data_IF_039810836881
#
_entry.id   IF_039810836881
#
_cell.length_a   1.000
_cell.length_b   1.000
_cell.length_c   1.000
_cell.angle_alpha   90.00
_cell.angle_beta   90.00
_cell.angle_gamma   90.00
#
_symmetry.space_group_name_H-M   'P 1'
#
loop_
_entity.id
_entity.type
_entity.pdbx_description
1 polymer ?
#
# COMPACT_ATOMS: atom_id res chain seq x y z
N UNK A 1 -12.57 -5.47 10.80
CA UNK A 1 -12.14 -6.07 9.86
C UNK A 1 -10.93 -5.54 9.43
N UNK A 2 -9.47 -6.36 9.77
CA UNK A 2 -8.24 -5.73 9.47
C UNK A 2 -8.15 -5.40 7.88
N UNK A 3 -8.72 -4.91 7.62
CA UNK A 3 -8.42 -4.52 6.06
C UNK A 3 -6.90 -4.02 5.84
N UNK A 4 -6.09 -4.74 5.96
CA UNK A 4 -4.53 -4.49 5.58
C UNK A 4 -4.07 -5.29 4.35
N UNK A 5 -3.57 -4.93 3.26
CA UNK A 5 -2.52 -5.55 2.47
C UNK A 5 -1.40 -5.55 2.78
N UNK A 6 -0.54 -6.33 2.08
CA UNK A 6 0.93 -6.43 1.98
C UNK A 6 1.66 -5.57 1.06
N UNK A 7 2.55 -4.84 2.25
CA UNK A 7 4.01 -4.18 0.76
C UNK A 7 4.15 -4.97 -0.01
N UNK A 8 4.18 -4.54 -1.01
CA UNK A 8 5.17 -5.41 -2.74
C UNK A 8 6.57 -4.90 -2.22
N UNK A 9 6.91 -3.97 -1.45
CA UNK A 9 8.99 -3.55 -1.21
C UNK A 9 9.34 -4.21 -0.35
N UNK A 10 8.54 -4.52 1.22
CA UNK A 10 8.95 -4.93 2.28
C UNK A 10 8.46 -5.99 2.92
N UNK A 11 7.31 -6.41 2.26
CA UNK A 11 6.17 -7.70 2.55
C UNK A 11 5.91 -7.22 4.16
N UNK A 12 5.92 -6.24 4.79
CA UNK A 12 4.87 -6.23 5.97
C UNK A 12 3.32 -5.63 5.61
N UNK A 13 2.43 -5.94 6.70
CA UNK A 13 1.02 -5.60 6.03
C UNK A 13 1.07 -3.39 6.13
N UNK A 14 0.10 -2.96 5.67
CA UNK A 14 -0.06 -2.05 6.09
C UNK A 14 -1.60 -1.98 5.16
N UNK A 15 -2.12 -0.50 6.21
CA UNK A 15 -3.18 -0.17 5.91
C UNK A 15 -3.28 0.33 4.78
N UNK A 16 -3.96 0.13 3.62
CA UNK A 16 -4.04 1.03 2.64
C UNK A 16 -4.78 2.12 2.47
N UNK A 17 -5.95 2.33 3.74
CA UNK A 17 -6.05 4.22 3.74
C UNK A 17 -4.86 4.95 4.80
N UNK A 18 -4.00 4.69 4.76
CA UNK A 18 -3.00 5.09 5.39
C UNK A 18 -1.62 5.07 5.05
N UNK A 19 -1.47 4.72 3.46
CA UNK A 19 0.10 4.44 2.93
C UNK A 19 1.23 5.09 3.19
N UNK A 20 0.72 6.38 3.21
CA UNK A 20 1.28 7.86 3.64
C UNK A 20 2.30 7.45 4.84
N UNK A 21 1.47 6.81 6.17
CA UNK A 21 2.53 6.34 7.06
C UNK A 21 3.07 5.44 7.21
N UNK A 22 2.70 4.31 6.25
CA UNK A 22 3.41 3.16 5.87
C UNK A 22 5.09 3.91 5.38
N UNK A 23 5.05 4.57 4.51
CA UNK A 23 5.98 5.10 3.31
C UNK A 23 7.03 5.89 4.63
N UNK A 24 6.49 7.08 5.32
CA UNK A 24 6.95 7.24 6.05
C UNK A 24 7.51 6.91 7.56
N UNK A 25 6.97 5.69 7.87
CA UNK A 25 8.01 5.29 8.57
C UNK A 25 9.07 3.85 8.33
N UNK A 26 8.97 3.22 7.39
CA UNK A 26 9.66 1.87 6.42
C UNK A 26 10.54 2.46 5.39
N UNK A 27 9.43 3.51 4.51
CA UNK A 27 10.31 3.82 3.39
C UNK A 27 10.72 5.51 2.81
N UNK A 28 11.58 6.08 3.95
CA UNK A 28 11.84 7.14 4.13
C UNK A 28 12.61 7.66 2.98
N UNK A 29 13.76 6.77 2.55
CA UNK A 29 14.97 6.90 1.75
C UNK A 29 15.03 5.84 1.12
N UNK A 30 14.10 5.36 0.39
CA UNK A 30 13.27 4.48 -0.99
C UNK A 30 13.24 4.88 -1.69
N UNK A 31 13.17 4.50 -3.35
CA UNK A 31 13.19 5.72 -4.51
C UNK A 31 11.71 5.89 -4.99
N UNK A 32 11.36 7.00 -5.72
CA UNK A 32 9.90 6.92 -5.68
C UNK A 32 9.27 6.06 -6.84
N UNK A 33 10.32 5.06 -7.44
CA UNK A 33 9.73 3.59 -8.45
C UNK A 33 9.30 3.08 -7.25
N UNK A 34 9.77 2.27 -5.88
CA UNK A 34 9.34 1.55 -5.07
C UNK A 34 8.45 2.11 -4.04
N UNK A 35 8.35 3.47 -3.87
CA UNK A 35 6.95 4.56 -3.59
C UNK A 35 5.58 3.84 -4.55
N UNK A 36 5.79 4.33 -5.86
CA UNK A 36 5.10 3.69 -6.65
C UNK A 36 4.11 2.44 -6.48
N UNK A 37 5.06 1.46 -6.46
CA UNK A 37 4.64 0.15 -6.29
C UNK A 37 3.83 -0.10 -5.18
N UNK A 38 4.08 0.15 -4.11
CA UNK A 38 3.06 0.69 -2.61
C UNK A 38 1.71 1.74 -3.07
N UNK A 39 1.61 2.51 -3.70
CA UNK A 39 0.54 2.99 -4.05
C UNK A 39 -0.28 2.28 -5.37
N UNK A 40 0.31 1.74 -5.88
CA UNK A 40 -0.40 0.49 -7.20
C UNK A 40 -1.44 -0.48 -6.02
N UNK A 41 -0.40 -1.30 -4.97
CA UNK A 41 -0.90 -2.02 -4.43
C UNK A 41 -2.31 -1.29 -3.51
N UNK A 42 -2.26 -0.55 -3.21
CA UNK A 42 -3.66 0.64 -2.81
C UNK A 42 -4.11 0.24 -3.80
N UNK A 43 -4.09 0.97 -5.32
CA UNK A 43 -4.75 1.11 -6.43
C UNK A 43 -5.75 0.11 -6.68
N UNK A 44 -4.73 -1.29 -6.64
CA UNK A 44 -5.78 -2.63 -6.60
C UNK A 44 -6.33 -2.92 -5.65
N UNK A 45 -6.43 -2.38 -4.42
CA UNK A 45 -7.38 -3.09 -3.21
C UNK A 45 -8.47 -2.65 -3.32
N UNK A 46 -8.42 -0.81 -3.55
CA UNK A 46 -9.52 -0.22 -3.92
C UNK A 46 -10.51 -0.75 -5.02
N UNK A 47 -10.01 -0.78 -6.08
CA UNK A 47 -10.24 -1.40 -7.57
C UNK A 47 -11.39 -3.27 -7.10
N UNK A 48 -10.57 -3.72 -6.97
CA UNK A 48 -11.34 -5.07 -6.75
C UNK A 48 -12.45 -5.04 -5.67
N UNK A 49 -12.40 -4.23 -4.17
CA UNK A 49 -13.39 -4.11 -3.93
C UNK A 49 -14.52 -3.26 -4.31
N UNK A 50 -14.06 -2.20 -5.12
CA UNK A 50 -15.60 -1.57 -6.15
C UNK A 50 -15.77 -2.09 -6.87
N UNK A 51 -15.54 -3.68 -7.37
CA UNK A 51 -15.82 -4.02 -8.76
C UNK A 51 -16.54 -5.75 -7.78
N UNK A 52 -17.56 -5.48 -6.67
CA UNK A 52 -18.04 -6.45 -5.61
C UNK A 52 -19.92 -5.33 -5.75
N UNK A 53 -20.06 -4.91 -6.85
CA UNK A 53 -21.31 -4.24 -6.76
C UNK A 53 -22.07 -4.70 -8.75
#
# INVERSE_FOLDING_TARGET
MKNSIKCPVCGRDFDPRTPVCHISKYHQSEKDCELEKIRDARRQYFNVTNHIN
#
